data_IF_851091899499
#
_entry.id   IF_851091899499
#
_cell.length_a   1.000
_cell.length_b   1.000
_cell.length_c   1.000
_cell.angle_alpha   90.00
_cell.angle_beta   90.00
_cell.angle_gamma   90.00
#
_symmetry.space_group_name_H-M   'P 1'
#
loop_
_entity.id
_entity.type
_entity.pdbx_description
1 polymer ?
#
# COMPACT_ATOMS: atom_id res chain seq x y z
N UNK A 1 -8.24 -32.68 116.52
CA UNK A 1 -7.74 -33.22 114.87
C UNK A 1 -8.82 -33.62 114.77
N UNK A 2 -9.07 -34.93 115.04
CA UNK A 2 -10.39 -35.96 114.37
C UNK A 2 -11.75 -35.10 113.96
N UNK A 3 -12.11 -34.15 115.17
CA UNK A 3 -13.35 -33.92 114.44
C UNK A 3 -13.42 -32.59 113.39
N UNK A 4 -11.76 -31.86 113.10
CA UNK A 4 -11.64 -31.12 112.03
C UNK A 4 -11.96 -32.02 110.08
N UNK A 5 -11.18 -32.63 110.99
CA UNK A 5 -10.90 -33.91 109.73
C UNK A 5 -12.51 -34.66 109.17
N UNK A 6 -13.27 -35.12 109.79
CA UNK A 6 -14.71 -35.07 109.90
C UNK A 6 -15.37 -34.60 109.28
N UNK A 7 -15.50 -33.03 109.27
CA UNK A 7 -16.54 -32.25 108.86
C UNK A 7 -15.57 -31.62 107.53
N UNK A 8 -14.41 -31.90 107.10
CA UNK A 8 -13.71 -31.75 105.93
C UNK A 8 -14.69 -32.83 105.19
N UNK A 9 -14.76 -34.19 105.56
CA UNK A 9 -14.79 -35.40 104.62
C UNK A 9 -16.03 -35.04 104.11
N UNK A 10 -17.18 -35.14 105.43
CA UNK A 10 -18.73 -34.20 105.49
C UNK A 10 -19.11 -33.49 104.15
N UNK A 11 -18.15 -32.09 104.49
CA UNK A 11 -18.09 -31.48 103.04
C UNK A 11 -17.43 -32.00 101.66
N UNK A 12 -16.48 -32.48 101.28
CA UNK A 12 -16.18 -33.25 100.23
C UNK A 12 -17.25 -33.87 99.67
N UNK A 13 -17.95 -35.06 100.34
CA UNK A 13 -18.95 -35.55 99.92
C UNK A 13 -20.31 -35.20 99.52
N UNK A 14 -20.62 -34.02 100.22
CA UNK A 14 -22.05 -32.79 99.60
C UNK A 14 -21.23 -32.00 98.59
N UNK A 15 -19.86 -31.90 98.13
CA UNK A 15 -19.26 -31.04 97.12
C UNK A 15 -19.58 -32.26 95.65
N UNK A 16 -19.04 -33.41 96.11
CA UNK A 16 -18.87 -34.67 95.03
C UNK A 16 -20.69 -35.10 94.50
N UNK A 17 -21.31 -34.79 95.59
CA UNK A 17 -22.70 -35.10 95.12
C UNK A 17 -23.83 -34.48 94.67
N UNK A 18 -23.01 -33.02 95.20
CA UNK A 18 -23.35 -31.18 94.45
C UNK A 18 -23.10 -31.10 93.02
N UNK A 19 -21.87 -31.51 92.83
CA UNK A 19 -20.83 -31.54 90.92
C UNK A 19 -21.45 -32.61 90.40
N UNK A 20 -22.31 -33.58 91.09
CA UNK A 20 -22.66 -35.00 90.21
C UNK A 20 -24.48 -34.01 89.63
N UNK A 21 -24.92 -33.50 90.64
CA UNK A 21 -26.16 -33.00 90.14
C UNK A 21 -26.06 -31.74 89.63
N UNK A 22 -25.24 -30.67 89.24
CA UNK A 22 -24.54 -30.09 88.22
C UNK A 22 -24.62 -30.27 87.06
N UNK A 23 -23.49 -31.88 87.08
CA UNK A 23 -23.31 -32.33 86.01
C UNK A 23 -24.31 -33.14 85.26
N UNK A 24 -25.62 -33.24 86.09
CA UNK A 24 -26.75 -34.10 85.29
C UNK A 24 -27.80 -33.07 85.16
N UNK A 25 -27.80 -31.76 85.81
CA UNK A 25 -28.55 -30.34 85.59
C UNK A 25 -28.06 -29.36 84.39
N UNK A 26 -26.52 -29.48 83.89
CA UNK A 26 -26.11 -28.59 83.27
C UNK A 26 -26.81 -29.80 81.57
N UNK A 27 -28.00 -29.61 80.85
CA UNK A 27 -28.32 -30.14 79.90
C UNK A 27 -27.38 -29.65 78.81
N UNK A 28 -26.97 -31.01 78.00
CA UNK A 28 -26.72 -30.85 76.56
C UNK A 28 -27.28 -29.72 75.15
N UNK A 29 -28.10 -28.99 76.02
CA UNK A 29 -28.54 -28.06 75.25
C UNK A 29 -28.05 -26.47 75.30
N UNK A 30 -27.69 -26.62 76.83
CA UNK A 30 -27.14 -25.23 77.17
C UNK A 30 -25.54 -25.31 76.98
N UNK A 31 -24.80 -26.57 76.24
CA UNK A 31 -23.40 -26.73 75.74
C UNK A 31 -24.35 -26.79 74.44
N UNK A 32 -24.80 -27.34 73.70
CA UNK A 32 -24.95 -27.13 72.36
C UNK A 32 -25.61 -25.73 71.88
N UNK A 33 -26.23 -24.89 72.44
CA UNK A 33 -26.61 -23.09 73.09
C UNK A 33 -24.98 -22.37 72.76
N UNK A 34 -24.08 -22.65 73.49
CA UNK A 34 -23.03 -21.96 74.01
C UNK A 34 -22.11 -22.70 72.64
N UNK A 35 -22.20 -23.73 71.94
CA UNK A 35 -21.72 -24.05 70.86
C UNK A 35 -21.71 -23.00 69.36
N UNK A 36 -23.53 -23.21 69.11
CA UNK A 36 -24.15 -22.43 68.35
C UNK A 36 -24.13 -20.97 68.32
N UNK A 37 -23.90 -19.91 70.10
CA UNK A 37 -23.72 -18.64 70.05
C UNK A 37 -22.02 -18.56 69.43
N UNK A 38 -21.20 -19.86 70.05
CA UNK A 38 -19.47 -19.74 69.26
C UNK A 38 -19.56 -19.70 67.78
N UNK A 39 -20.33 -20.34 66.94
CA UNK A 39 -20.50 -20.16 65.64
C UNK A 39 -20.81 -19.61 64.76
N UNK A 40 -22.11 -18.80 65.49
CA UNK A 40 -21.88 -17.73 64.70
C UNK A 40 -21.22 -16.12 65.27
N UNK A 41 -20.90 -16.01 65.98
CA UNK A 41 -19.65 -15.25 66.38
C UNK A 41 -18.81 -15.33 65.81
N UNK A 42 -17.73 -16.49 65.60
CA UNK A 42 -16.96 -17.16 64.73
C UNK A 42 -17.02 -16.52 63.15
N UNK A 43 -18.30 -17.28 62.82
CA UNK A 43 -19.46 -16.22 61.42
C UNK A 43 -19.42 -15.06 61.54
N UNK A 44 -19.42 -14.14 62.77
CA UNK A 44 -19.56 -12.64 62.17
C UNK A 44 -17.52 -12.12 62.42
N UNK A 45 -16.75 -12.69 62.66
CA UNK A 45 -15.35 -12.15 62.45
C UNK A 45 -15.13 -12.86 61.02
N UNK A 46 -15.37 -14.37 60.82
CA UNK A 46 -14.74 -14.50 59.26
C UNK A 46 -15.33 -13.54 58.46
N UNK A 47 -16.98 -13.09 58.47
CA UNK A 47 -17.78 -12.37 57.57
C UNK A 47 -17.05 -10.74 57.46
N UNK A 48 -16.68 -9.90 58.91
CA UNK A 48 -15.79 -8.68 59.00
C UNK A 48 -14.71 -8.86 58.60
N UNK A 49 -14.43 -9.78 58.54
CA UNK A 49 -12.22 -10.30 58.16
C UNK A 49 -12.85 -10.33 56.22
N UNK A 50 -13.24 -10.60 56.16
CA UNK A 50 -13.16 -11.04 54.24
C UNK A 50 -14.18 -9.68 54.07
N UNK A 51 -15.27 -8.49 54.41
CA UNK A 51 -15.63 -7.74 54.38
C UNK A 51 -14.47 -6.98 54.79
N UNK A 52 -13.48 -6.90 55.68
CA UNK A 52 -12.46 -5.89 55.37
C UNK A 52 -11.28 -5.89 53.85
N UNK A 53 -10.97 -7.48 54.03
CA UNK A 53 -10.26 -8.10 52.86
C UNK A 53 -10.51 -7.70 51.65
N UNK A 54 -11.89 -7.37 51.57
CA UNK A 54 -12.88 -7.04 50.40
C UNK A 54 -12.77 -5.26 49.80
N UNK A 55 -12.55 -4.91 51.02
CA UNK A 55 -12.17 -3.17 51.31
C UNK A 55 -11.19 -3.18 50.68
N UNK A 56 -9.98 -3.64 51.52
CA UNK A 56 -8.41 -3.36 51.01
C UNK A 56 -8.23 -3.89 49.61
N UNK A 57 -9.11 -5.16 49.40
CA UNK A 57 -8.93 -5.13 47.13
C UNK A 57 -9.46 -3.98 46.85
N UNK A 58 -10.22 -4.23 46.72
CA UNK A 58 -10.92 -2.88 46.24
C UNK A 58 -10.12 -1.57 46.23
N UNK A 59 -10.19 -0.76 47.46
CA UNK A 59 -8.54 0.03 47.29
C UNK A 59 -7.48 -0.08 46.55
N UNK A 60 -6.60 -1.10 46.39
CA UNK A 60 -5.73 -1.25 45.98
C UNK A 60 -5.87 -1.53 44.79
N UNK A 61 -7.01 -2.15 43.97
CA UNK A 61 -7.48 -2.59 42.67
C UNK A 61 -7.62 -0.93 42.10
N UNK A 62 -8.54 0.04 42.85
CA UNK A 62 -8.56 1.44 42.50
C UNK A 62 -7.41 2.38 42.24
N UNK A 63 -6.12 2.02 43.49
CA UNK A 63 -5.30 2.34 43.22
C UNK A 63 -4.48 2.00 42.17
N UNK A 64 -3.69 0.72 41.28
CA UNK A 64 -3.40 0.25 40.43
C UNK A 64 -4.16 0.15 39.05
N UNK A 65 -5.45 0.77 39.48
CA UNK A 65 -6.15 1.24 37.94
C UNK A 65 -5.69 2.73 37.51
N UNK A 66 -5.39 3.48 38.72
CA UNK A 66 -5.32 4.91 38.35
C UNK A 66 -3.77 5.02 38.02
N UNK A 67 -2.89 4.07 38.94
CA UNK A 67 -1.96 4.49 37.88
C UNK A 67 -1.21 3.68 36.90
N UNK A 68 -2.26 2.69 36.56
CA UNK A 68 -1.95 2.31 35.43
C UNK A 68 -2.71 2.92 34.67
N UNK A 69 -3.81 4.14 34.35
CA UNK A 69 -3.73 4.77 33.55
C UNK A 69 -2.92 6.10 33.21
N UNK A 70 -2.35 6.68 34.27
CA UNK A 70 -1.55 7.25 34.18
C UNK A 70 -0.02 7.16 33.72
N UNK A 71 0.64 5.67 33.77
CA UNK A 71 1.03 4.91 32.94
C UNK A 71 0.89 4.47 31.37
N UNK A 72 -0.37 4.45 31.34
CA UNK A 72 -0.81 4.32 30.04
C UNK A 72 -1.20 5.80 29.32
N UNK A 73 -1.46 6.91 29.84
CA UNK A 73 -1.49 7.88 29.09
C UNK A 73 0.02 8.54 28.92
N UNK A 74 0.76 8.46 30.26
CA UNK A 74 2.19 9.07 29.46
C UNK A 74 2.90 8.40 28.71
N UNK A 75 2.41 7.08 28.38
CA UNK A 75 2.98 6.23 27.27
C UNK A 75 2.73 6.51 26.02
N UNK A 76 1.25 6.57 25.66
CA UNK A 76 0.29 6.82 24.46
C UNK A 76 0.72 8.68 24.36
N UNK A 77 0.99 9.28 25.49
CA UNK A 77 1.84 10.61 25.05
C UNK A 77 3.37 10.59 24.37
N UNK A 78 4.13 9.90 24.82
CA UNK A 78 5.38 9.59 24.14
C UNK A 78 4.87 8.70 23.32
N UNK A 79 4.14 7.97 22.41
CA UNK A 79 4.21 6.93 21.40
C UNK A 79 3.03 8.02 20.20
N UNK A 80 2.74 9.31 20.70
CA UNK A 80 1.64 10.34 19.59
C UNK A 80 2.98 11.25 19.65
N UNK A 81 3.75 12.12 20.41
CA UNK A 81 4.92 12.43 20.28
C UNK A 81 5.83 11.88 18.88
N UNK A 82 6.10 10.38 19.47
CA UNK A 82 7.33 9.82 18.40
C UNK A 82 6.32 9.53 16.76
N UNK A 83 5.28 9.33 16.71
CA UNK A 83 4.36 9.15 15.85
C UNK A 83 4.24 10.93 15.02
N UNK A 84 3.82 11.40 15.45
CA UNK A 84 4.17 12.81 14.93
C UNK A 84 5.07 13.14 14.12
N UNK A 85 6.10 13.12 14.97
CA UNK A 85 7.91 13.33 14.39
C UNK A 85 8.11 12.40 13.19
N UNK A 86 7.46 10.81 13.27
CA UNK A 86 7.99 10.07 12.07
C UNK A 86 6.88 10.28 10.79
N UNK A 87 5.43 11.24 11.33
CA UNK A 87 5.03 11.62 10.38
C UNK A 87 5.22 12.94 9.65
N UNK A 88 6.20 13.95 10.24
CA UNK A 88 6.69 14.70 10.00
C UNK A 88 7.40 14.75 8.64
N UNK A 89 8.83 13.57 9.65
CA UNK A 89 10.00 12.95 8.52
C UNK A 89 9.23 12.67 6.97
N UNK A 90 8.21 11.98 6.92
CA UNK A 90 7.20 11.47 5.99
C UNK A 90 7.24 12.46 5.15
N UNK A 91 6.44 13.33 5.71
CA UNK A 91 5.49 14.24 5.13
C UNK A 91 6.90 15.41 4.27
N UNK A 92 7.86 15.64 5.15
CA UNK A 92 9.06 16.38 4.46
C UNK A 92 9.26 15.66 3.10
N UNK A 93 9.71 14.41 3.34
CA UNK A 93 10.00 13.38 2.42
C UNK A 93 9.43 13.70 1.02
N UNK A 94 8.07 13.62 1.01
CA UNK A 94 6.29 13.50 0.17
C UNK A 94 6.82 14.92 -0.52
N UNK A 95 6.62 15.56 0.80
CA UNK A 95 6.50 17.02 0.25
C UNK A 95 8.12 17.75 -0.78
N UNK A 96 9.43 17.16 -0.20
CA UNK A 96 10.19 16.92 -1.65
C UNK A 96 10.28 16.52 -2.67
N UNK A 97 9.90 15.74 -2.49
CA UNK A 97 9.65 14.40 -3.70
C UNK A 97 8.04 15.20 -4.85
N UNK A 98 7.48 15.78 -4.21
CA UNK A 98 6.18 16.85 -5.45
C UNK A 98 6.51 17.72 -5.65
N UNK A 99 7.67 18.65 -4.59
CA UNK A 99 8.03 19.73 -5.22
C UNK A 99 9.66 19.49 -6.40
N UNK A 100 10.41 18.31 -6.54
CA UNK A 100 11.02 18.07 -7.34
C UNK A 100 10.27 17.55 -8.56
N UNK A 101 9.09 16.69 -8.72
CA UNK A 101 8.01 16.63 -9.59
C UNK A 101 7.35 17.76 -10.33
N UNK A 102 6.91 18.43 -9.56
CA UNK A 102 6.51 19.54 -9.68
C UNK A 102 7.63 20.85 -10.89
N UNK A 103 9.06 21.21 -10.35
CA UNK A 103 9.85 21.44 -11.20
C UNK A 103 10.24 20.97 -12.47
N UNK A 104 10.51 19.26 -12.44
CA UNK A 104 10.72 18.75 -13.63
C UNK A 104 10.15 18.37 -14.91
N UNK A 105 8.28 18.66 -14.07
CA UNK A 105 6.92 19.30 -15.00
C UNK A 105 6.97 20.60 -15.61
N UNK A 106 7.63 21.65 -14.58
CA UNK A 106 7.63 22.79 -15.26
C UNK A 106 8.50 22.77 -15.70
N UNK A 107 9.78 22.43 -16.32
CA UNK A 107 10.69 22.06 -16.67
C UNK A 107 10.30 21.39 -18.12
N UNK A 108 9.65 20.00 -18.36
CA UNK A 108 9.41 19.73 -19.29
C UNK A 108 8.34 20.81 -20.07
N UNK A 109 7.17 21.21 -19.35
CA UNK A 109 6.02 22.17 -20.30
C UNK A 109 7.41 23.73 -20.58
N UNK A 110 8.17 23.93 -19.81
CA UNK A 110 8.74 25.07 -20.95
C UNK A 110 9.81 24.44 -21.84
N UNK A 111 10.42 23.46 -22.23
CA UNK A 111 10.72 23.00 -23.22
C UNK A 111 10.61 22.69 -24.01
N UNK A 112 8.80 21.62 -23.69
CA UNK A 112 8.00 21.43 -24.71
C UNK A 112 7.86 23.09 -25.10
N UNK A 113 7.20 24.06 -24.90
CA UNK A 113 6.89 25.36 -25.20
C UNK A 113 8.03 25.80 -26.12
N UNK A 114 9.45 25.74 -25.28
CA UNK A 114 10.38 26.35 -26.42
C UNK A 114 10.48 25.78 -27.96
N UNK A 115 10.28 24.66 -27.53
CA UNK A 115 10.28 23.28 -29.00
C UNK A 115 9.39 23.65 -29.87
N UNK A 116 7.99 24.01 -29.32
CA UNK A 116 7.17 24.68 -30.23
C UNK A 116 7.30 25.88 -30.73
N UNK A 117 8.04 27.18 -29.92
CA UNK A 117 8.33 28.28 -30.70
C UNK A 117 9.19 27.70 -31.83
N UNK A 118 10.29 26.94 -31.39
CA UNK A 118 11.14 26.37 -32.22
C UNK A 118 10.90 26.22 -33.97
N UNK A 119 9.75 25.24 -33.35
CA UNK A 119 9.47 24.57 -34.65
C UNK A 119 8.38 25.57 -35.39
N UNK A 120 7.92 26.59 -34.50
CA UNK A 120 7.15 27.24 -35.71
C UNK A 120 7.70 28.23 -35.85
N UNK A 121 9.72 28.60 -36.09
CA UNK A 121 10.06 29.35 -36.53
C UNK A 121 10.92 28.83 -37.72
N UNK A 122 10.87 27.93 -37.49
CA UNK A 122 11.55 26.85 -38.61
C UNK A 122 10.81 26.34 -39.51
N UNK A 123 9.32 26.66 -39.41
CA UNK A 123 8.30 26.34 -40.39
C UNK A 123 8.41 27.59 -40.74
N UNK A 124 8.41 28.78 -40.17
CA UNK A 124 8.28 30.06 -40.97
C UNK A 124 9.48 30.39 -41.94
N UNK A 125 10.75 29.98 -41.59
CA UNK A 125 11.93 30.09 -42.04
C UNK A 125 11.39 28.83 -44.04
N UNK A 126 11.17 27.96 -43.35
CA UNK A 126 11.21 27.31 -44.17
C UNK A 126 9.66 27.49 -45.44
N UNK A 127 8.87 28.12 -44.91
CA UNK A 127 8.37 28.83 -46.08
C UNK A 127 8.71 30.21 -46.57
N UNK A 128 9.28 31.07 -46.22
CA UNK A 128 10.11 32.39 -46.58
C UNK A 128 10.81 31.46 -47.87
N UNK A 129 11.82 30.60 -47.12
CA UNK A 129 13.02 29.61 -48.36
C UNK A 129 12.28 29.01 -49.77
N UNK A 130 10.71 28.55 -49.29
CA UNK A 130 10.29 28.05 -50.58
C UNK A 130 9.31 29.27 -51.46
N UNK A 131 9.43 30.31 -50.67
CA UNK A 131 8.98 31.67 -51.62
C UNK A 131 10.01 31.73 -52.31
N UNK A 132 11.52 32.14 -51.49
CA UNK A 132 12.27 32.86 -52.22
C UNK A 132 12.78 31.56 -53.50
N UNK A 133 12.79 30.49 -53.40
CA UNK A 133 13.15 28.98 -54.18
C UNK A 133 11.73 29.57 -55.25
N UNK A 134 10.87 29.71 -55.02
CA UNK A 134 9.49 29.82 -56.23
C UNK A 134 9.83 31.23 -56.83
N UNK A 135 10.28 32.49 -56.19
CA UNK A 135 10.83 33.39 -56.92
C UNK A 135 11.71 33.33 -57.47
N UNK A 136 12.79 32.85 -57.37
CA UNK A 136 14.36 32.78 -58.09
C UNK A 136 13.91 31.46 -59.58
N UNK A 137 12.96 30.33 -59.13
CA UNK A 137 12.65 29.91 -60.14
C UNK A 137 11.41 30.73 -61.46
N UNK A 138 11.00 31.39 -60.67
CA UNK A 138 10.00 32.30 -61.67
C UNK A 138 10.85 33.42 -62.68
N UNK A 139 11.97 33.89 -61.86
CA UNK A 139 13.11 34.88 -62.80
C UNK A 139 13.85 33.97 -63.57
N UNK A 140 14.00 32.30 -63.21
CA UNK A 140 15.20 31.47 -64.32
C UNK A 140 13.71 30.94 -65.46
N UNK A 141 12.61 30.84 -64.91
CA UNK A 141 11.76 30.68 -66.38
C UNK A 141 11.50 31.84 -67.37
N UNK A 142 11.82 32.95 -66.40
CA UNK A 142 11.67 34.47 -67.50
C UNK A 142 12.93 34.46 -68.13
N UNK A 143 14.45 33.94 -67.85
CA UNK A 143 15.70 33.53 -68.06
C UNK A 143 15.29 32.60 -69.77
N UNK A 144 14.90 31.38 -69.17
CA UNK A 144 14.73 30.53 -70.17
C UNK A 144 14.23 31.21 -71.42
N UNK A 145 12.97 31.52 -71.21
CA UNK A 145 12.03 32.27 -72.25
C UNK A 145 12.91 32.95 -73.16
N UNK A 146 14.07 33.81 -72.49
CA UNK A 146 14.92 34.78 -73.17
C UNK A 146 16.09 34.12 -74.17
N UNK A 147 16.80 32.56 -73.61
CA UNK A 147 17.00 32.06 -74.38
C UNK A 147 16.91 31.02 -75.62
N UNK A 148 15.78 30.56 -74.83
CA UNK A 148 15.08 29.98 -76.47
C UNK A 148 14.66 30.95 -78.03
N UNK A 149 14.70 32.04 -77.71
CA UNK A 149 14.77 33.22 -79.09
C UNK A 149 15.48 33.18 -79.25
N UNK A 150 16.70 32.95 -78.93
CA UNK A 150 18.66 32.75 -79.94
C UNK A 150 18.63 31.62 -80.32
N UNK A 151 18.61 30.61 -79.59
CA UNK A 151 18.91 29.37 -80.60
C UNK A 151 18.26 28.71 -81.62
N UNK A 152 16.88 29.45 -81.89
CA UNK A 152 15.94 29.53 -83.14
C UNK A 152 16.42 29.63 -84.46
N UNK A 153 17.59 30.89 -84.22
CA UNK A 153 18.06 30.98 -85.78
C UNK A 153 19.38 30.45 -86.02
N UNK A 154 20.05 29.21 -85.54
CA UNK A 154 20.88 28.25 -86.07
C UNK A 154 21.11 27.64 -86.21
N UNK A 155 20.22 26.22 -86.14
CA UNK A 155 20.17 25.02 -85.90
C UNK A 155 18.78 24.37 -87.10
N UNK A 156 19.36 25.21 -88.41
CA UNK A 156 18.39 24.45 -89.36
C UNK A 156 19.78 23.85 -90.21
N UNK A 157 20.06 22.68 -89.95
CA UNK A 157 21.32 22.17 -90.73
C UNK A 157 21.39 21.16 -90.11
N UNK A 158 21.50 19.76 -90.72
CA UNK A 158 21.92 18.29 -90.12
C UNK A 158 21.19 17.56 -89.13
N UNK A 159 20.03 16.71 -89.34
CA UNK A 159 19.35 15.59 -90.05
C UNK A 159 20.31 14.55 -89.73
N UNK A 160 19.45 13.95 -89.12
CA UNK A 160 19.64 12.23 -88.94
C UNK A 160 20.93 11.10 -88.82
N UNK A 161 20.68 10.37 -87.58
CA UNK A 161 20.41 8.76 -88.65
C UNK A 161 21.08 8.03 -86.63
N UNK A 162 20.43 7.00 -86.14
CA UNK A 162 20.62 5.61 -86.02
C UNK A 162 21.99 5.33 -84.68
N UNK A 163 21.86 4.57 -83.63
CA UNK A 163 21.26 3.31 -83.66
C UNK A 163 21.02 2.69 -82.16
N UNK A 164 20.13 2.05 -81.84
CA UNK A 164 20.40 1.18 -81.08
C UNK A 164 21.26 0.77 -79.99
N UNK A 165 21.76 0.41 -78.96
CA UNK A 165 21.46 -0.69 -77.81
C UNK A 165 21.49 -0.41 -76.40
N UNK A 166 20.76 -0.82 -75.47
CA UNK A 166 20.79 -2.11 -74.60
C UNK A 166 20.06 -1.54 -73.46
N UNK A 167 19.55 -2.34 -72.51
CA UNK A 167 18.86 -3.55 -71.39
C UNK A 167 18.95 -2.93 -70.33
N UNK A 168 17.95 -3.07 -69.56
CA UNK A 168 16.95 -3.28 -68.26
C UNK A 168 16.92 -2.29 -67.05
N UNK A 169 16.41 -2.64 -66.00
CA UNK A 169 14.75 -2.80 -65.71
C UNK A 169 14.31 -1.44 -65.25
N UNK A 170 12.87 -1.49 -64.93
CA UNK A 170 12.12 -0.44 -64.37
C UNK A 170 12.16 -0.57 -62.97
N UNK A 171 11.68 0.85 -62.48
CA UNK A 171 11.58 1.18 -61.09
C UNK A 171 10.79 0.22 -60.81
N UNK A 172 11.32 -0.32 -59.13
CA UNK A 172 10.66 -0.59 -57.85
C UNK A 172 9.87 0.57 -57.56
N UNK A 173 8.74 1.19 -57.73
CA UNK A 173 8.08 1.69 -57.03
C UNK A 173 7.06 0.97 -55.43
N UNK A 174 8.08 0.83 -54.68
CA UNK A 174 7.08 0.89 -53.27
C UNK A 174 6.96 2.03 -52.49
N UNK A 175 5.17 2.23 -53.08
CA UNK A 175 4.88 2.82 -51.75
C UNK A 175 3.28 2.71 -52.04
N UNK A 176 3.12 1.32 -52.12
CA UNK A 176 1.08 1.37 -51.13
C UNK A 176 0.88 0.12 -51.42
N UNK A 177 1.28 -0.42 -49.79
CA UNK A 177 0.46 -1.35 -49.43
C UNK A 177 -0.33 -1.22 -48.18
N UNK A 178 -1.56 -0.69 -48.02
CA UNK A 178 -2.57 -1.14 -47.17
C UNK A 178 -1.96 -1.32 -45.59
N UNK A 179 -2.73 -0.51 -44.62
CA UNK A 179 -2.87 -0.84 -43.16
C UNK A 179 -3.95 -1.56 -42.92
N UNK A 180 -3.98 -2.79 -43.11
CA UNK A 180 -5.05 -3.49 -42.65
C UNK A 180 -4.81 -4.64 -41.75
N UNK A 181 -3.57 -5.34 -41.52
CA UNK A 181 -2.58 -6.71 -41.26
C UNK A 181 -2.14 -6.54 -39.82
N UNK A 182 -2.20 -5.08 -38.87
CA UNK A 182 -1.66 -4.75 -37.71
C UNK A 182 -2.56 -5.30 -36.44
N UNK A 183 -3.73 -5.46 -36.76
CA UNK A 183 -4.63 -5.39 -35.98
C UNK A 183 -4.65 -7.12 -35.10
N UNK A 184 -4.76 -8.06 -36.42
CA UNK A 184 -5.51 -9.11 -36.08
C UNK A 184 -3.73 -10.28 -35.87
N UNK A 185 -2.34 -9.28 -36.34
CA UNK A 185 -1.49 -10.13 -35.46
C UNK A 185 -1.51 -10.08 -33.87
N UNK A 186 -1.83 -8.47 -33.47
CA UNK A 186 -1.79 -8.38 -31.82
C UNK A 186 -3.01 -9.04 -31.33
N UNK A 187 -3.60 -9.48 -31.86
CA UNK A 187 -5.16 -10.66 -31.20
C UNK A 187 -4.16 -11.72 -31.07
N UNK A 188 -3.61 -12.60 -32.03
CA UNK A 188 -3.19 -14.14 -31.97
C UNK A 188 -2.22 -13.88 -30.85
N UNK A 189 -1.37 -13.01 -30.32
CA UNK A 189 -0.17 -13.22 -29.65
C UNK A 189 -1.15 -12.89 -27.91
N UNK A 190 -2.03 -12.15 -27.83
CA UNK A 190 -2.52 -11.93 -26.48
C UNK A 190 -3.21 -13.54 -25.96
N UNK A 191 -3.63 -14.43 -27.25
CA UNK A 191 -4.14 -15.91 -26.91
C UNK A 191 -2.80 -16.95 -26.65
N UNK A 192 -1.85 -16.48 -27.63
CA UNK A 192 -0.47 -18.04 -27.09
C UNK A 192 0.15 -17.15 -25.96
N UNK A 193 0.49 -15.64 -25.41
CA UNK A 193 0.46 -15.46 -24.38
C UNK A 193 -0.52 -16.34 -22.95
N UNK A 194 -1.19 -16.44 -23.09
CA UNK A 194 -2.31 -17.12 -22.27
C UNK A 194 -2.01 -18.67 -22.31
N UNK A 195 -1.53 -19.10 -22.97
CA UNK A 195 -1.71 -20.91 -23.05
C UNK A 195 -0.50 -21.18 -22.86
N UNK A 196 0.99 -20.45 -23.04
CA UNK A 196 1.88 -20.58 -22.64
C UNK A 196 2.00 -20.12 -21.12
N UNK A 197 1.26 -19.86 -20.96
CA UNK A 197 1.35 -19.09 -19.17
C UNK A 197 0.37 -20.35 -18.37
N UNK A 198 -0.32 -20.67 -19.25
CA UNK A 198 -1.39 -22.11 -18.49
C UNK A 198 -0.24 -23.21 -18.65
N UNK A 199 0.94 -23.54 -19.78
CA UNK A 199 1.38 -24.41 -19.64
C UNK A 199 2.56 -24.23 -18.47
N UNK A 200 2.44 -23.21 -17.79
CA UNK A 200 3.67 -22.61 -16.54
C UNK A 200 4.99 -22.50 -16.82
N UNK A 201 4.88 -21.62 -18.17
CA UNK A 201 6.16 -20.67 -18.83
C UNK A 201 5.78 -19.52 -17.74
N UNK A 202 7.17 -19.07 -17.48
CA UNK A 202 7.79 -17.97 -17.32
C UNK A 202 7.54 -16.53 -18.03
N UNK A 203 7.25 -15.65 -17.42
CA UNK A 203 7.08 -14.70 -18.27
C UNK A 203 7.99 -13.81 -18.43
N UNK A 204 9.18 -14.11 -18.42
CA UNK A 204 10.24 -13.76 -18.92
C UNK A 204 10.97 -14.45 -20.15
N UNK A 205 10.24 -16.16 -20.20
CA UNK A 205 10.06 -17.38 -21.73
C UNK A 205 9.25 -16.72 -22.69
N UNK A 206 8.11 -16.14 -22.33
CA UNK A 206 7.68 -16.14 -22.88
C UNK A 206 7.91 -14.85 -23.41
N UNK A 207 8.00 -13.89 -23.24
CA UNK A 207 8.67 -12.92 -23.59
C UNK A 207 9.64 -12.93 -25.11
N UNK A 208 10.92 -13.76 -24.68
CA UNK A 208 11.74 -14.14 -25.21
C UNK A 208 11.07 -15.04 -26.36
N UNK A 209 10.30 -16.25 -26.09
CA UNK A 209 9.73 -16.66 -27.31
C UNK A 209 8.46 -15.81 -29.03
N UNK A 210 8.00 -15.28 -28.11
CA UNK A 210 7.21 -14.30 -28.71
C UNK A 210 7.40 -13.27 -29.43
N UNK A 211 8.99 -12.97 -28.92
CA UNK A 211 9.65 -11.56 -29.53
C UNK A 211 8.74 -9.97 -28.72
N UNK A 212 7.55 -10.33 -27.73
CA UNK A 212 7.09 -9.09 -27.31
C UNK A 212 7.71 -8.39 -25.91
N UNK A 213 7.64 -7.18 -25.37
CA UNK A 213 7.94 -6.95 -24.42
C UNK A 213 7.76 -7.40 -23.06
N UNK A 214 8.76 -7.86 -22.14
CA UNK A 214 7.99 -8.58 -20.52
C UNK A 214 7.00 -7.60 -20.00
N UNK A 215 6.82 -6.67 -20.03
CA UNK A 215 5.83 -5.91 -19.41
C UNK A 215 4.18 -6.03 -20.28
N UNK A 216 4.05 -6.55 -21.69
CA UNK A 216 2.99 -6.48 -22.65
C UNK A 216 2.76 -7.95 -21.93
N UNK A 217 3.74 -8.79 -21.63
CA UNK A 217 3.23 -10.16 -21.34
C UNK A 217 2.73 -10.15 -20.00
N UNK A 218 3.05 -9.41 -18.94
CA UNK A 218 2.79 -9.33 -17.76
C UNK A 218 1.42 -8.85 -17.76
N UNK A 219 1.07 -7.87 -18.30
CA UNK A 219 -0.25 -6.83 -18.85
C UNK A 219 -1.21 -7.93 -19.12
N UNK A 220 -1.31 -8.49 -19.70
CA UNK A 220 -2.17 -9.39 -20.55
C UNK A 220 -2.64 -10.45 -19.70
N UNK A 221 -1.35 -11.04 -18.63
CA UNK A 221 -1.54 -12.34 -17.83
C UNK A 221 -2.71 -11.61 -16.80
N UNK A 222 -1.98 -10.15 -16.25
CA UNK A 222 -2.77 -9.57 -14.99
C UNK A 222 -4.49 -9.01 -15.60
N UNK A 223 -4.43 -8.48 -16.88
CA UNK A 223 -5.94 -8.71 -17.14
C UNK A 223 -6.86 -9.66 -16.79
N UNK A 224 -6.24 -10.92 -17.42
CA UNK A 224 -7.25 -12.07 -17.73
C UNK A 224 -7.20 -12.61 -16.09
N UNK A 225 -6.18 -12.61 -15.00
CA UNK A 225 -6.47 -12.89 -13.76
C UNK A 225 -7.75 -11.80 -13.28
N UNK A 226 -7.56 -10.88 -13.58
CA UNK A 226 -8.69 -9.64 -12.77
C UNK A 226 -10.19 -10.23 -13.35
N UNK A 227 -10.09 -10.50 -15.03
CA UNK A 227 -11.32 -10.34 -15.42
C UNK A 227 -11.70 -12.05 -14.94
N UNK A 228 -11.14 -13.32 -14.23
CA UNK A 228 -11.88 -14.34 -13.83
C UNK A 228 -12.07 -14.13 -12.75
N UNK A 229 -11.70 -13.43 -11.66
CA UNK A 229 -12.36 -12.97 -10.68
C UNK A 229 -13.67 -12.18 -10.66
N UNK A 230 -14.08 -11.87 -11.68
CA UNK A 230 -14.97 -11.61 -11.62
C UNK A 230 -16.70 -12.10 -11.63
#
# INVERSE_FOLDING_TARGET
MVVVESVMIVIGVIFMIGSFFVMEKLSPKELQKIAEISDEEIKKIVERGMNQAQTQVDDKVDLLVEESVEHVEGKLDHLTNEKIMAVDEFSETVLEKIHANHEEVMFLYSMLNDKHTELIDFANELQTSIQDLRAEKKELEVMKVTVDTTLQNTIQEISQKDTKEEEEPNLEQEEACENEDLEEQKSNHNEEILRLYKDGMDVTQIARQLGIGQGEVKFVIDLHQINIQR
#
